data_IF_681100246016
#
_entry.id   IF_681100246016
#
_cell.length_a   1.000
_cell.length_b   1.000
_cell.length_c   1.000
_cell.angle_alpha   90.00
_cell.angle_beta   90.00
_cell.angle_gamma   90.00
#
_symmetry.space_group_name_H-M   'P 1'
#
loop_
_entity.id
_entity.type
_entity.pdbx_description
1 polymer ?
#
# COMPACT_ATOMS: atom_id res chain seq x y z
N UNK A 1 -21.16 24.23 -47.76
CA UNK A 1 -21.64 23.83 -46.08
C UNK A 1 -21.30 22.78 -46.12
N UNK A 2 -21.19 21.88 -46.92
CA UNK A 2 -20.79 20.63 -46.71
C UNK A 2 -19.39 19.99 -46.61
N UNK A 3 -18.62 21.43 -46.36
CA UNK A 3 -17.29 21.52 -46.15
C UNK A 3 -16.79 21.73 -44.94
N UNK A 4 -18.06 22.72 -44.33
CA UNK A 4 -17.51 23.32 -42.71
C UNK A 4 -18.16 21.92 -41.60
N UNK A 5 -19.48 21.14 -42.44
CA UNK A 5 -19.58 20.01 -41.45
C UNK A 5 -18.49 18.98 -41.80
N UNK A 6 -17.83 18.50 -42.24
CA UNK A 6 -16.56 17.77 -42.47
C UNK A 6 -15.56 18.16 -41.83
N UNK A 7 -15.16 19.46 -41.95
CA UNK A 7 -14.11 19.71 -41.16
C UNK A 7 -14.26 20.29 -39.30
N UNK A 8 -15.43 20.36 -39.59
CA UNK A 8 -16.18 19.93 -37.35
C UNK A 8 -16.31 18.72 -37.02
N UNK A 9 -16.74 18.11 -37.93
CA UNK A 9 -16.79 16.48 -37.38
C UNK A 9 -15.43 15.80 -37.38
N UNK A 10 -14.35 16.37 -38.34
CA UNK A 10 -12.81 16.14 -38.42
C UNK A 10 -12.36 16.47 -36.56
N UNK A 11 -12.80 17.67 -36.32
CA UNK A 11 -12.00 17.81 -34.94
C UNK A 11 -12.59 17.87 -34.17
N UNK A 12 -13.96 17.53 -33.75
CA UNK A 12 -14.88 16.43 -32.79
C UNK A 12 -14.48 15.38 -32.51
N UNK A 13 -14.08 14.39 -33.89
CA UNK A 13 -12.91 13.30 -33.66
C UNK A 13 -11.80 13.03 -33.26
N UNK A 14 -11.24 14.11 -33.98
CA UNK A 14 -9.87 14.49 -33.49
C UNK A 14 -9.86 14.92 -31.51
N UNK A 15 -10.62 15.52 -31.31
CA UNK A 15 -10.35 15.55 -29.43
C UNK A 15 -10.63 14.55 -28.73
N UNK A 16 -11.57 13.29 -29.41
CA UNK A 16 -11.86 12.23 -28.81
C UNK A 16 -10.95 11.41 -28.89
N UNK A 17 -10.11 11.18 -29.53
CA UNK A 17 -8.71 10.34 -29.99
C UNK A 17 -7.50 11.00 -29.20
N UNK A 18 -7.56 12.44 -28.33
CA UNK A 18 -6.55 12.58 -27.12
C UNK A 18 -6.62 12.04 -26.10
N UNK A 19 -8.06 11.75 -25.81
CA UNK A 19 -8.11 11.04 -24.28
C UNK A 19 -8.17 9.33 -24.67
N UNK A 20 -6.89 9.86 -25.25
CA UNK A 20 -6.64 7.73 -24.55
C UNK A 20 -5.24 8.01 -24.16
N UNK A 21 -5.14 8.38 -22.92
CA UNK A 21 -4.03 8.91 -22.20
C UNK A 21 -3.36 7.24 -21.75
N UNK A 22 -2.19 7.16 -21.74
CA UNK A 22 -1.52 6.10 -21.58
C UNK A 22 -1.00 6.48 -20.44
N UNK A 23 -1.94 5.90 -19.42
CA UNK A 23 -1.04 5.75 -17.75
C UNK A 23 -1.83 7.21 -16.86
N UNK A 24 -3.42 7.34 -16.71
CA UNK A 24 -3.17 7.77 -15.20
C UNK A 24 -2.57 6.47 -14.68
N UNK A 25 -1.50 6.19 -13.92
CA UNK A 25 -1.34 5.56 -12.81
C UNK A 25 -1.39 6.18 -11.67
N UNK A 26 -2.75 5.64 -11.26
CA UNK A 26 -3.14 6.04 -9.95
C UNK A 26 -2.06 5.22 -8.53
N UNK A 27 -1.12 5.94 -8.22
CA UNK A 27 -0.54 5.73 -6.95
C UNK A 27 -1.48 4.49 -6.49
N UNK A 28 -2.01 3.32 -6.65
CA UNK A 28 -2.67 2.88 -5.39
C UNK A 28 -1.62 1.18 -5.02
N UNK A 29 -1.60 1.44 -3.84
CA UNK A 29 -1.19 0.37 -3.26
C UNK A 29 -1.04 -1.47 -4.10
N UNK A 30 -0.34 -1.96 -4.38
CA UNK A 30 -0.44 -3.51 -4.97
C UNK A 30 -0.57 -4.53 -3.67
N UNK A 31 -2.11 -4.73 -4.38
CA UNK A 31 -1.87 -5.89 -3.33
C UNK A 31 -2.08 -7.00 -3.99
N UNK A 32 -0.90 -8.33 -3.61
CA UNK A 32 -0.75 -9.45 -4.23
C UNK A 32 -1.26 -10.52 -3.62
N UNK A 33 -1.66 -10.26 -1.99
CA UNK A 33 -2.35 -11.25 -1.34
C UNK A 33 -3.23 -10.45 -0.43
N UNK A 34 -4.11 -11.39 0.17
CA UNK A 34 -4.73 -11.07 0.93
C UNK A 34 -5.59 -11.95 2.20
N UNK A 35 -4.73 -11.54 3.56
CA UNK A 35 -5.43 -12.80 4.87
C UNK A 35 -7.26 -12.77 4.59
N UNK A 36 -8.19 -11.55 4.15
CA UNK A 36 -9.59 -11.58 3.98
C UNK A 36 -10.37 -12.40 3.03
N UNK A 37 -11.15 -13.05 3.49
CA UNK A 37 -11.33 -14.08 2.53
C UNK A 37 -12.38 -13.16 1.73
N UNK A 38 -13.34 -12.45 2.47
CA UNK A 38 -14.08 -11.40 1.25
C UNK A 38 -13.66 -10.64 0.05
N UNK A 39 -12.39 -10.02 1.05
CA UNK A 39 -11.54 -8.96 -0.22
C UNK A 39 -10.78 -10.26 -1.13
N UNK A 40 -10.43 -11.43 -0.98
CA UNK A 40 -9.66 -12.08 -1.83
C UNK A 40 -10.96 -12.72 -2.71
N UNK A 41 -12.16 -12.93 -2.90
CA UNK A 41 -13.54 -13.76 -3.22
C UNK A 41 -13.68 -12.17 -4.71
N UNK A 42 -13.73 -11.21 -3.84
CA UNK A 42 -13.93 -9.61 -4.40
C UNK A 42 -12.98 -9.42 -5.66
N UNK A 43 -11.59 -9.25 -4.80
CA UNK A 43 -10.55 -9.20 -5.79
C UNK A 43 -9.91 -10.03 -6.74
N UNK A 44 -10.15 -11.25 -6.31
CA UNK A 44 -9.85 -12.61 -7.15
C UNK A 44 -8.40 -12.74 -6.36
N UNK A 45 -8.24 -12.42 -5.00
CA UNK A 45 -6.61 -12.19 -5.00
C UNK A 45 -6.68 -13.52 -3.88
N UNK A 46 -5.18 -14.20 -4.41
CA UNK A 46 -4.61 -15.35 -3.66
C UNK A 46 -4.38 -15.43 -1.99
N UNK A 47 -4.17 -16.50 -1.37
CA UNK A 47 -3.59 -16.68 -0.59
C UNK A 47 -2.24 -16.84 -0.51
N UNK A 48 -1.02 -16.87 0.40
CA UNK A 48 0.23 -17.37 0.29
C UNK A 48 0.57 -18.82 0.21
N UNK A 49 1.56 -19.12 -0.56
CA UNK A 49 1.70 -20.53 -0.39
C UNK A 49 2.59 -20.86 1.31
N UNK A 50 2.91 -22.27 1.31
CA UNK A 50 3.05 -22.86 2.56
C UNK A 50 4.32 -22.13 3.20
N UNK A 51 4.85 -21.50 4.19
CA UNK A 51 6.45 -20.88 4.71
C UNK A 51 6.21 -19.86 4.52
N UNK A 52 5.19 -18.68 3.65
CA UNK A 52 4.45 -17.12 3.19
C UNK A 52 3.39 -17.09 4.47
N UNK A 53 3.40 -15.18 5.08
CA UNK A 53 2.23 -15.05 5.47
C UNK A 53 2.12 -13.78 4.41
N UNK A 54 0.65 -13.33 4.22
CA UNK A 54 0.29 -11.61 3.52
C UNK A 54 0.84 -11.04 4.77
N UNK A 55 1.88 -10.12 4.32
CA UNK A 55 2.22 -9.05 5.53
C UNK A 55 2.45 -7.91 4.30
N UNK A 56 2.15 -6.49 5.15
CA UNK A 56 2.10 -5.35 4.92
C UNK A 56 3.79 -4.90 4.08
N UNK A 57 3.93 -4.44 2.85
CA UNK A 57 5.44 -4.11 2.95
C UNK A 57 5.21 -2.34 2.91
N UNK A 58 4.59 -1.97 3.42
CA UNK A 58 4.58 -0.13 3.39
C UNK A 58 3.40 0.48 2.41
N UNK A 59 3.39 -0.25 1.71
CA UNK A 59 2.50 0.47 0.48
C UNK A 59 0.99 -0.76 0.12
N UNK A 60 1.43 -1.65 -0.43
CA UNK A 60 0.35 -2.83 -0.17
C UNK A 60 0.61 -3.78 0.31
N UNK A 61 0.57 -5.44 0.35
CA UNK A 61 0.39 -6.59 0.77
C UNK A 61 0.99 -7.70 -0.53
N UNK A 62 2.22 -8.28 0.25
CA UNK A 62 3.05 -9.03 -0.44
C UNK A 62 3.29 -10.17 0.71
N UNK A 63 3.63 -11.90 -0.18
CA UNK A 63 3.78 -12.91 0.44
C UNK A 63 5.00 -12.76 1.00
N UNK A 64 5.48 -12.42 2.57
CA UNK A 64 6.89 -12.45 2.93
C UNK A 64 6.75 -13.87 3.22
N UNK A 65 8.31 -14.55 3.61
CA UNK A 65 8.49 -14.97 4.68
C UNK A 65 8.21 -15.33 6.08
N UNK A 66 7.76 -16.01 6.08
CA UNK A 66 7.26 -16.25 7.75
C UNK A 66 8.17 -16.31 8.56
N UNK A 67 9.52 -16.19 8.26
CA UNK A 67 11.22 -16.48 9.17
C UNK A 67 11.66 -14.71 9.51
N UNK A 68 11.02 -14.21 8.34
CA UNK A 68 11.28 -12.88 7.81
C UNK A 68 10.26 -11.53 8.30
N UNK A 69 9.15 -12.31 8.77
CA UNK A 69 8.19 -11.60 9.14
C UNK A 69 7.93 -11.23 10.11
N UNK A 70 8.95 -10.00 10.71
CA UNK A 70 8.82 -9.69 12.18
C UNK A 70 7.75 -9.92 12.80
N UNK A 71 7.63 -10.41 13.95
CA UNK A 71 6.11 -11.11 14.28
C UNK A 71 5.36 -9.51 14.51
N UNK A 72 3.69 -10.26 14.97
CA UNK A 72 3.00 -9.55 15.11
C UNK A 72 2.54 -8.26 16.22
N UNK A 73 3.86 -6.97 15.97
CA UNK A 73 3.79 -6.39 16.73
C UNK A 73 2.08 -5.35 16.31
N UNK A 74 1.83 -5.85 17.66
CA UNK A 74 0.26 -4.63 17.69
C UNK A 74 0.69 -3.12 17.03
N UNK A 75 -0.44 -2.87 16.60
CA UNK A 75 0.11 -1.47 16.04
C UNK A 75 -0.09 -0.39 17.21
N UNK A 76 0.96 0.25 17.01
CA UNK A 76 1.35 1.41 17.88
C UNK A 76 0.16 2.32 18.03
N UNK A 77 -0.41 2.53 19.43
CA UNK A 77 -1.66 2.95 19.31
C UNK A 77 -1.22 4.46 20.68
N UNK A 78 0.09 4.51 20.97
CA UNK A 78 0.35 5.92 21.63
C UNK A 78 0.34 7.03 20.81
N UNK A 79 0.40 8.14 20.69
CA UNK A 79 0.48 9.38 20.27
C UNK A 79 1.50 10.26 21.69
N UNK A 80 2.53 10.18 21.39
CA UNK A 80 3.46 10.47 22.72
C UNK A 80 5.42 10.80 22.12
N UNK A 81 5.17 11.77 22.20
CA UNK A 81 6.96 12.27 22.34
C UNK A 81 7.99 11.90 22.93
N UNK A 82 9.10 11.20 22.63
CA UNK A 82 9.85 10.52 23.59
C UNK A 82 11.52 11.23 22.60
N UNK A 83 12.23 11.76 23.45
CA UNK A 83 13.45 12.47 23.11
C UNK A 83 14.43 11.65 22.87
N UNK A 84 14.61 10.11 23.44
CA UNK A 84 15.36 9.17 22.96
C UNK A 84 15.28 8.05 22.22
N UNK A 85 13.35 8.26 21.55
CA UNK A 85 12.85 7.11 20.66
C UNK A 85 12.42 6.35 22.18
N UNK A 86 11.12 5.57 21.31
CA UNK A 86 10.65 4.80 21.77
C UNK A 86 11.44 3.31 22.24
N UNK A 87 11.01 2.55 23.41
CA UNK A 87 11.42 1.29 23.58
C UNK A 87 11.41 0.21 22.54
N UNK A 88 11.99 -0.37 22.61
CA UNK A 88 12.28 -1.76 21.60
C UNK A 88 11.86 -2.97 22.62
N UNK A 89 10.80 -3.52 23.16
CA UNK A 89 10.73 -5.18 23.73
C UNK A 89 10.30 -6.26 22.85
N UNK A 90 11.03 -6.99 22.56
CA UNK A 90 10.96 -8.31 21.77
C UNK A 90 11.18 -8.16 20.45
N UNK A 91 11.43 -7.16 20.14
CA UNK A 91 12.09 -6.39 19.08
C UNK A 91 10.49 -5.65 18.34
N UNK A 92 9.71 -5.20 19.67
CA UNK A 92 8.25 -4.70 18.77
C UNK A 92 8.69 -3.03 19.43
N UNK A 93 7.89 -2.11 18.88
CA UNK A 93 7.48 -0.45 19.74
C UNK A 93 6.73 -1.00 20.65
N UNK A 94 7.21 -0.51 21.71
CA UNK A 94 6.31 -0.27 22.31
C UNK A 94 5.47 0.79 23.21
N UNK A 95 4.70 1.24 24.27
CA UNK A 95 4.09 2.93 24.51
C UNK A 95 4.89 3.79 25.83
N UNK A 96 6.23 2.97 25.68
CA UNK A 96 7.30 3.66 26.83
C UNK A 96 8.35 4.41 26.15
N UNK A 97 9.11 5.51 26.60
CA UNK A 97 10.18 5.79 26.26
C UNK A 97 11.52 5.51 26.71
N UNK A 98 12.66 5.58 26.04
CA UNK A 98 14.07 4.84 27.02
C UNK A 98 14.45 5.97 27.38
N UNK A 99 14.85 5.78 28.40
CA UNK A 99 15.43 6.55 29.41
C UNK A 99 16.97 7.19 29.03
N UNK A 100 17.04 8.01 29.73
CA UNK A 100 18.63 8.93 29.67
C UNK A 100 19.60 8.42 29.44
N UNK A 101 20.16 8.43 28.12
CA UNK A 101 21.52 7.41 28.17
C UNK A 101 22.93 7.87 29.15
N UNK A 102 22.93 9.60 29.42
CA UNK A 102 23.64 9.80 30.28
C UNK A 102 23.46 9.80 31.88
N UNK A 103 22.21 9.17 32.06
CA UNK A 103 21.40 8.77 33.59
C UNK A 103 21.04 7.56 33.75
N UNK A 104 22.27 6.70 34.59
CA UNK A 104 22.38 5.26 34.73
C UNK A 104 20.94 4.91 35.73
#
# INVERSE_FOLDING_TARGET
>A
MKTAIFGLVLLLVASTFAISLPGIMIGTCAEMCSNNLIIRAVRGLGGCPDGYVCASNGCGHSCQPILLVRRDCAPLMCDMYCTFGLQMIDGCVQCSCNPDPLIP
#
